data_IF_156345033897
#
_entry.id   IF_156345033897
#
_cell.length_a   1.000
_cell.length_b   1.000
_cell.length_c   1.000
_cell.angle_alpha   90.00
_cell.angle_beta   90.00
_cell.angle_gamma   90.00
#
_symmetry.space_group_name_H-M   'P 1'
#
loop_
_entity.id
_entity.type
_entity.pdbx_description
1 polymer ?
#
# COMPACT_ATOMS: atom_id res chain seq x y z
N UNK A 1 -21.71 14.04 -10.29
CA UNK A 1 -21.27 13.73 -9.23
C UNK A 1 -19.25 13.72 -9.24
N UNK A 2 -18.45 14.35 -8.40
CA UNK A 2 -17.30 14.24 -8.44
C UNK A 2 -16.98 12.76 -8.49
N UNK A 3 -15.83 12.82 -8.65
CA UNK A 3 -15.00 11.60 -8.50
C UNK A 3 -14.01 11.55 -7.31
N UNK A 4 -14.34 10.98 -6.50
CA UNK A 4 -13.15 10.69 -5.22
C UNK A 4 -12.08 10.08 -5.34
N UNK A 5 -11.20 10.91 -5.66
CA UNK A 5 -9.50 10.20 -5.72
C UNK A 5 -8.80 9.39 -4.32
N UNK A 6 -9.01 8.38 -4.40
CA UNK A 6 -7.96 7.71 -3.41
C UNK A 6 -6.42 7.17 -3.99
N UNK A 7 -5.41 7.05 -2.98
CA UNK A 7 -4.17 6.64 -3.57
C UNK A 7 -3.90 5.22 -2.79
N UNK A 8 -3.41 4.25 -3.89
CA UNK A 8 -2.98 3.12 -3.67
C UNK A 8 -2.00 2.62 -3.24
N UNK A 9 -0.73 3.03 -2.35
CA UNK A 9 0.56 2.16 -1.89
C UNK A 9 0.72 1.06 -1.60
N UNK A 10 1.43 0.27 -1.89
CA UNK A 10 2.00 -1.26 -1.58
C UNK A 10 3.19 -1.18 -0.79
N UNK A 11 3.62 -2.13 -0.31
CA UNK A 11 4.34 -2.66 0.53
C UNK A 11 4.62 -3.92 0.39
N UNK A 12 4.12 -4.75 -0.26
CA UNK A 12 3.66 -6.02 -0.45
C UNK A 12 2.82 -7.10 0.69
N UNK A 13 3.42 -8.10 1.28
CA UNK A 13 3.15 -9.25 1.74
C UNK A 13 2.31 -10.27 1.20
N UNK A 14 1.22 -11.02 2.25
CA UNK A 14 0.56 -11.83 1.36
C UNK A 14 -0.38 -11.73 0.29
N UNK A 15 -1.07 -10.24 0.86
CA UNK A 15 -1.91 -10.15 -0.18
C UNK A 15 -1.71 -9.85 -1.43
N UNK A 16 -0.22 -9.28 -1.76
CA UNK A 16 0.21 -9.08 -3.21
C UNK A 16 1.30 -10.82 -3.60
N UNK A 17 0.92 -11.58 -2.57
CA UNK A 17 1.64 -13.00 -2.80
C UNK A 17 1.15 -13.75 -4.16
N UNK A 18 1.93 -14.27 -4.51
CA UNK A 18 1.79 -15.25 -5.89
C UNK A 18 2.85 -16.52 -5.16
N UNK A 19 1.97 -18.15 -5.81
CA UNK A 19 2.88 -18.90 -5.78
C UNK A 19 4.17 -18.91 -6.70
N UNK A 20 5.03 -19.07 -6.33
CA UNK A 20 6.58 -19.63 -6.81
C UNK A 20 6.65 -20.75 -7.24
N UNK A 21 7.71 -20.95 -8.22
CA UNK A 21 8.19 -22.26 -9.21
C UNK A 21 8.00 -23.35 -7.76
N UNK A 22 8.67 -23.29 -6.58
CA UNK A 22 9.01 -24.33 -5.73
C UNK A 22 7.78 -23.75 -4.48
N UNK A 23 6.61 -23.54 -5.00
CA UNK A 23 5.23 -23.72 -3.86
C UNK A 23 5.41 -22.59 -2.90
N UNK A 24 6.59 -21.72 -2.45
CA UNK A 24 7.14 -20.43 -1.80
C UNK A 24 5.82 -19.33 -2.21
N UNK A 25 5.15 -18.86 -1.00
CA UNK A 25 4.49 -17.89 -1.45
C UNK A 25 5.41 -16.34 -0.81
N UNK A 26 5.58 -15.66 -2.34
CA UNK A 26 6.71 -14.26 -2.70
C UNK A 26 5.58 -13.22 -3.01
N UNK A 27 5.53 -12.82 -1.92
CA UNK A 27 5.23 -10.77 -2.80
C UNK A 27 5.55 -10.27 -3.84
N UNK A 28 5.03 -10.93 -5.07
CA UNK A 28 5.12 -10.55 -6.28
C UNK A 28 4.40 -9.80 -6.92
N UNK A 29 3.24 -9.66 -6.99
CA UNK A 29 1.70 -9.26 -7.73
C UNK A 29 2.41 -7.89 -7.32
N UNK A 30 1.85 -6.46 -8.65
CA UNK A 30 2.03 -5.17 -8.09
C UNK A 30 0.38 -4.88 -7.40
N UNK A 31 0.49 -3.71 -6.60
CA UNK A 31 -0.49 -3.21 -6.69
C UNK A 31 -1.63 -2.75 -8.17
N UNK A 32 -1.04 -2.52 -9.40
CA UNK A 32 -1.51 -2.53 -10.50
C UNK A 32 -2.22 -3.61 -10.63
N UNK A 33 -1.82 -4.99 -10.71
CA UNK A 33 -2.04 -6.35 -10.73
C UNK A 33 -2.89 -6.60 -9.71
N UNK A 34 -3.06 -5.97 -8.39
CA UNK A 34 -3.95 -6.21 -7.56
C UNK A 34 -5.12 -5.73 -7.70
N UNK A 35 -5.16 -4.51 -8.34
CA UNK A 35 -6.49 -3.41 -8.64
C UNK A 35 -7.04 -3.98 -9.72
N UNK A 36 -6.41 -4.24 -10.95
CA UNK A 36 -7.10 -5.32 -11.96
C UNK A 36 -7.71 -6.19 -11.80
N UNK A 37 -7.57 -7.15 -10.15
CA UNK A 37 -8.24 -8.12 -10.03
C UNK A 37 -9.44 -7.55 -9.23
N UNK A 38 -9.82 -6.14 -8.85
CA UNK A 38 -10.74 -5.46 -7.92
C UNK A 38 -11.92 -4.74 -8.84
N UNK A 39 -13.15 -4.93 -8.44
CA UNK A 39 -14.49 -3.80 -8.44
C UNK A 39 -14.44 -2.35 -7.87
N UNK A 40 -13.46 -1.44 -8.74
CA UNK A 40 -14.10 -0.37 -7.97
C UNK A 40 -15.28 0.48 -8.32
N UNK A 41 -15.86 0.52 -7.05
CA UNK A 41 -16.77 1.45 -6.85
C UNK A 41 -17.20 2.48 -7.98
N UNK A 42 -18.11 2.72 -8.47
CA UNK A 42 -18.53 4.12 -9.34
C UNK A 42 -18.42 5.40 -8.34
N UNK A 43 -17.85 6.39 -9.18
CA UNK A 43 -17.52 7.36 -8.75
C UNK A 43 -15.94 7.53 -7.61
N UNK A 44 -15.43 6.50 -7.69
CA UNK A 44 -14.27 6.21 -7.16
C UNK A 44 -12.96 6.21 -8.27
N UNK A 45 -11.56 7.05 -7.95
CA UNK A 45 -10.77 6.58 -8.62
C UNK A 45 -9.63 6.06 -8.06
N UNK A 46 -8.68 5.49 -8.30
CA UNK A 46 -7.18 4.82 -7.56
C UNK A 46 -6.34 5.42 -8.30
N UNK A 47 -6.18 6.29 -7.68
CA UNK A 47 -4.64 7.13 -8.46
C UNK A 47 -4.58 8.08 -7.60
N UNK A 48 -3.14 7.93 -7.29
CA UNK A 48 -1.59 6.85 -7.60
C UNK A 48 -1.88 5.97 -7.40
N UNK A 49 -1.61 4.83 -7.88
CA UNK A 49 -1.12 3.18 -7.33
C UNK A 49 0.11 2.98 -7.87
N UNK A 50 0.99 3.09 -7.06
CA UNK A 50 2.51 2.98 -6.36
C UNK A 50 3.23 1.93 -5.56
N UNK A 51 3.57 0.83 -5.90
CA UNK A 51 4.16 -0.36 -5.45
C UNK A 51 6.14 0.97 -4.54
N UNK A 52 5.95 0.74 -2.99
CA UNK A 52 7.07 1.55 -2.49
C UNK A 52 7.96 0.41 -2.01
N UNK A 53 7.50 -1.34 -1.81
CA UNK A 53 8.05 -2.15 -1.76
C UNK A 53 7.38 -2.92 -2.07
N UNK A 54 8.49 -4.43 -2.25
CA UNK A 54 7.64 -5.38 -2.23
C UNK A 54 8.16 -6.74 -2.02
N UNK A 55 8.03 -6.50 -0.30
CA UNK A 55 8.90 -7.19 1.11
C UNK A 55 7.61 -8.32 1.35
N UNK A 56 8.03 -8.95 2.42
CA UNK A 56 7.42 -9.94 3.55
C UNK A 56 7.18 -8.80 4.70
N UNK A 57 5.91 -9.33 5.04
CA UNK A 57 5.55 -8.05 6.48
C UNK A 57 7.15 -8.22 7.47
N UNK A 58 7.57 -9.40 7.61
CA UNK A 58 8.62 -9.71 8.64
C UNK A 58 9.76 -8.93 7.96
N UNK A 59 10.21 -8.81 6.93
CA UNK A 59 11.38 -7.83 7.09
C UNK A 59 11.09 -6.22 6.66
N UNK A 60 9.66 -5.89 6.87
CA UNK A 60 9.37 -4.29 7.31
C UNK A 60 10.56 -3.86 8.30
N UNK A 61 11.23 -2.60 8.30
CA UNK A 61 11.77 -2.24 9.15
C UNK A 61 11.91 -0.91 9.19
N UNK A 62 12.22 -0.05 10.55
CA UNK A 62 11.76 1.37 10.45
C UNK A 62 12.16 2.34 9.63
N UNK A 63 13.16 2.06 8.96
CA UNK A 63 13.39 3.27 7.94
C UNK A 63 12.35 2.61 6.36
N UNK A 64 12.16 1.40 6.57
CA UNK A 64 10.58 1.07 5.43
C UNK A 64 9.42 1.76 6.24
N UNK A 65 9.67 1.92 7.19
CA UNK A 65 8.17 2.47 7.88
C UNK A 65 8.34 4.58 7.70
N UNK A 66 9.37 5.00 7.97
CA UNK A 66 9.98 6.06 7.79
C UNK A 66 9.83 6.76 6.27
N UNK A 67 10.28 5.64 5.40
CA UNK A 67 9.69 6.07 3.87
C UNK A 67 8.25 6.20 3.80
N UNK A 68 7.65 5.28 4.12
CA UNK A 68 6.20 4.81 4.10
C UNK A 68 5.27 6.26 4.33
N UNK A 69 5.61 6.58 5.39
CA UNK A 69 4.99 7.88 6.26
C UNK A 69 5.49 9.16 5.22
N UNK A 70 6.31 9.74 4.61
CA UNK A 70 7.19 10.32 3.70
C UNK A 70 6.49 10.40 2.86
N UNK A 71 6.59 9.65 2.12
CA UNK A 71 5.24 9.01 1.07
C UNK A 71 4.19 9.29 1.36
N UNK A 72 2.92 8.63 2.54
CA UNK A 72 2.01 9.53 2.73
C UNK A 72 1.67 10.98 3.30
N UNK A 73 2.89 11.49 3.59
CA UNK A 73 2.51 13.26 3.29
C UNK A 73 2.72 13.66 2.04
N UNK A 74 3.63 13.22 1.55
CA UNK A 74 3.71 14.03 0.31
C UNK A 74 2.46 13.39 -0.73
N UNK A 75 1.93 12.92 -0.63
CA UNK A 75 0.38 12.18 -1.48
C UNK A 75 -0.98 13.29 -1.10
N UNK A 76 -1.04 13.00 0.49
CA UNK A 76 -1.68 13.73 1.20
C UNK A 76 -1.73 15.14 1.12
N UNK A 77 -0.18 16.00 0.76
CA UNK A 77 -0.71 17.12 -0.04
C UNK A 77 -1.24 17.48 -1.03
N UNK A 78 -1.41 16.75 -1.99
CA UNK A 78 -2.05 16.70 -3.08
C UNK A 78 -3.68 17.36 -3.09
N UNK A 79 -4.13 18.22 -2.99
CA UNK A 79 -5.88 18.60 -2.78
C UNK A 79 -6.78 17.68 -3.32
N UNK A 80 -6.58 17.05 -3.98
CA UNK A 80 -7.43 16.01 -4.72
C UNK A 80 -7.52 14.87 -4.51
N UNK A 81 -6.38 14.34 -3.68
CA UNK A 81 -6.43 12.99 -3.03
C UNK A 81 -7.52 13.12 -1.95
N UNK A 82 -8.41 12.37 -1.91
CA UNK A 82 -9.26 12.10 -0.63
C UNK A 82 -9.15 11.38 0.19
N UNK A 83 -8.24 9.96 0.17
CA UNK A 83 -7.42 9.53 1.37
C UNK A 83 -6.61 8.35 0.64
N UNK A 84 -6.00 7.67 1.21
CA UNK A 84 -4.44 6.62 0.89
C UNK A 84 -5.15 4.84 1.67
N UNK A 85 -4.51 4.16 0.98
CA UNK A 85 -4.52 2.67 0.88
C UNK A 85 -3.52 2.60 1.20
N UNK A 86 -3.15 1.52 2.12
CA UNK A 86 -1.93 0.89 1.89
C UNK A 86 -2.21 -0.79 1.70
N UNK A 87 -1.60 -1.18 1.14
CA UNK A 87 -1.33 -2.68 0.83
C UNK A 87 -0.33 -3.35 1.57
N UNK A 88 0.17 -4.34 2.80
CA UNK A 88 0.95 -4.70 3.50
C UNK A 88 0.55 -6.02 3.94
N UNK A 89 1.74 -6.62 4.35
CA UNK A 89 1.22 -8.25 5.07
C UNK A 89 1.05 -7.94 6.40
N UNK A 90 0.69 -8.96 6.68
CA UNK A 90 0.49 -8.99 8.48
C UNK A 90 0.61 -9.37 9.61
N UNK A 91 2.13 -9.13 9.25
CA UNK A 91 3.01 -10.16 10.21
C UNK A 91 3.14 -8.64 11.52
N UNK A 92 3.38 -7.44 11.00
CA UNK A 92 4.26 -5.82 11.10
C UNK A 92 3.30 -4.73 10.58
N UNK A 93 1.77 -5.56 10.70
CA UNK A 93 0.54 -4.40 10.53
C UNK A 93 0.48 -3.43 11.44
N UNK A 94 0.60 -4.21 12.56
CA UNK A 94 -0.12 -2.99 13.58
C UNK A 94 1.23 -2.35 13.93
N UNK A 95 2.29 -2.91 13.99
CA UNK A 95 3.65 -1.96 14.65
C UNK A 95 3.76 -0.87 13.01
N UNK A 96 4.15 -1.36 11.98
CA UNK A 96 3.91 -0.42 11.08
C UNK A 96 2.89 0.97 10.84
N UNK A 97 1.15 0.62 11.10
CA UNK A 97 0.84 1.24 11.19
C UNK A 97 0.50 2.19 12.46
N UNK A 98 1.06 1.76 13.53
CA UNK A 98 1.31 2.53 14.95
C UNK A 98 2.60 3.32 14.81
N UNK A 99 3.48 3.46 13.99
CA UNK A 99 4.49 4.05 13.29
C UNK A 99 4.30 5.14 12.78
N UNK A 100 3.30 4.58 11.48
CA UNK A 100 2.96 5.86 10.28
C UNK A 100 2.00 6.76 11.35
N UNK A 101 1.25 6.13 12.02
CA UNK A 101 0.43 7.27 13.22
C UNK A 101 0.95 8.36 13.67
N UNK A 102 1.94 7.86 14.19
CA UNK A 102 2.74 8.45 15.24
C UNK A 102 3.91 9.65 14.85
N UNK A 103 4.37 9.71 13.53
CA UNK A 103 4.75 10.27 12.78
C UNK A 103 4.77 10.66 11.22
N UNK A 104 3.07 10.81 10.97
CA UNK A 104 2.55 11.36 10.12
C UNK A 104 1.22 12.63 10.43
N UNK A 105 1.29 13.00 11.72
CA UNK A 105 0.45 13.36 12.60
C UNK A 105 1.34 15.41 12.31
#
# INVERSE_FOLDING_TARGET
MGTTRVALLGTGGTIASASGADGQLIARRSVAELLDGCDVPAGISVEPAVDLDRINSWDMDPRRMWRLAARIQEVLAEPEVAGIVITHGTDTLEETAFAVDLVTA
#
